data_IF_583941271356
#
_entry.id   IF_583941271356
#
_cell.length_a   1.000
_cell.length_b   1.000
_cell.length_c   1.000
_cell.angle_alpha   90.00
_cell.angle_beta   90.00
_cell.angle_gamma   90.00
#
_symmetry.space_group_name_H-M   'P 1'
#
loop_
_entity.id
_entity.type
_entity.pdbx_description
1 polymer ?
#
# COMPACT_ATOMS: atom_id res chain seq x y z
N UNK A 1 -15.60 -17.13 7.70
CA UNK A 1 -15.66 -16.16 7.63
C UNK A 1 -15.34 -15.23 6.19
N UNK A 2 -15.87 -14.95 5.16
CA UNK A 2 -15.41 -14.49 3.84
C UNK A 2 -14.57 -13.15 3.65
N UNK A 3 -15.26 -12.48 4.47
CA UNK A 3 -15.59 -10.39 5.20
C UNK A 3 -14.37 -10.81 6.43
N UNK A 4 -14.01 -9.84 6.77
CA UNK A 4 -13.03 -9.67 8.02
C UNK A 4 -13.58 -7.82 8.23
N UNK A 5 -14.61 -7.37 9.03
CA UNK A 5 -14.21 -6.07 9.54
C UNK A 5 -12.48 -5.47 10.35
N UNK A 6 -12.20 -4.56 9.71
CA UNK A 6 -10.88 -3.47 10.10
C UNK A 6 -10.72 -2.38 10.74
N UNK A 7 -10.37 -2.10 11.31
CA UNK A 7 -10.28 -0.69 11.88
C UNK A 7 -8.93 0.12 11.92
N UNK A 8 -9.36 1.08 10.50
CA UNK A 8 -7.85 1.50 9.88
C UNK A 8 -6.80 2.45 11.32
N UNK A 9 -5.98 1.95 11.70
CA UNK A 9 -5.18 2.26 12.71
C UNK A 9 -3.84 2.97 12.59
N UNK A 10 -3.78 3.94 11.22
CA UNK A 10 -2.82 4.82 11.45
C UNK A 10 -3.40 6.19 10.17
N UNK A 11 -3.05 7.08 9.89
CA UNK A 11 -3.03 8.37 9.17
C UNK A 11 -2.47 8.01 7.73
N UNK A 12 -1.95 7.09 7.19
CA UNK A 12 -0.81 6.55 6.26
C UNK A 12 -1.59 6.26 4.88
N UNK A 13 -2.98 6.20 5.16
CA UNK A 13 -3.58 5.90 3.73
C UNK A 13 -4.89 7.48 3.68
N UNK A 14 -4.56 8.52 4.28
CA UNK A 14 -5.44 9.49 3.81
C UNK A 14 -5.11 10.01 2.73
N UNK A 15 -5.73 10.75 1.90
CA UNK A 15 -6.97 10.63 2.00
C UNK A 15 -8.32 9.77 1.81
N UNK A 16 -8.18 8.56 1.53
CA UNK A 16 -8.59 7.45 1.15
C UNK A 16 -9.35 7.06 2.41
N UNK A 17 -8.88 6.99 3.18
CA UNK A 17 -8.71 6.37 4.92
C UNK A 17 -8.43 6.89 5.56
N UNK A 18 -9.43 7.12 6.46
CA UNK A 18 -9.02 8.22 8.28
C UNK A 18 -8.43 7.29 9.08
N UNK A 19 -7.97 7.00 10.17
CA UNK A 19 -7.47 6.56 11.48
C UNK A 19 -8.90 6.33 12.10
N UNK A 20 -9.35 4.89 12.63
CA UNK A 20 -10.69 5.07 13.31
C UNK A 20 -11.74 4.97 12.28
N UNK A 21 -11.14 4.75 10.87
CA UNK A 21 -12.50 4.43 10.11
C UNK A 21 -12.30 2.63 10.32
N UNK A 22 -13.49 2.49 9.34
CA UNK A 22 -14.00 0.68 9.49
C UNK A 22 -14.11 0.21 7.93
N UNK A 23 -13.23 -0.65 7.87
CA UNK A 23 -13.65 -1.18 6.73
C UNK A 23 -13.64 -2.39 6.77
N UNK A 24 -14.12 -3.18 5.56
CA UNK A 24 -14.36 -4.47 5.02
C UNK A 24 -12.96 -5.14 4.24
N UNK A 25 -12.89 -6.04 4.68
CA UNK A 25 -11.53 -7.00 3.71
C UNK A 25 -12.02 -8.11 3.17
N UNK A 26 -12.10 -8.17 2.00
CA UNK A 26 -12.48 -9.67 1.26
C UNK A 26 -11.21 -10.44 1.24
N UNK A 27 -11.63 -11.05 2.05
CA UNK A 27 -10.26 -12.27 2.08
C UNK A 27 -10.06 -13.43 0.56
N UNK A 28 -11.33 -13.50 0.19
CA UNK A 28 -11.31 -14.09 -1.00
C UNK A 28 -10.46 -13.04 -2.43
N UNK A 29 -10.51 -12.17 -2.36
CA UNK A 29 -10.14 -11.24 -3.75
C UNK A 29 -8.94 -11.68 -4.50
N UNK A 30 -8.19 -12.28 -3.66
CA UNK A 30 -6.88 -13.05 -3.91
C UNK A 30 -6.35 -14.91 -3.68
N UNK A 31 -7.79 -15.28 -3.37
CA UNK A 31 -7.83 -16.92 -3.08
C UNK A 31 -7.30 -16.73 -1.55
N UNK A 32 -6.99 -17.58 -0.63
CA UNK A 32 -6.97 -18.27 0.46
C UNK A 32 -5.25 -18.68 1.43
N UNK A 33 -4.29 -17.90 2.14
CA UNK A 33 -3.21 -18.11 2.45
C UNK A 33 -3.06 -18.26 3.72
N UNK A 34 -1.65 -18.45 4.34
CA UNK A 34 -2.17 -19.04 6.07
C UNK A 34 -2.64 -17.63 6.39
N UNK A 35 -2.40 -16.57 5.64
CA UNK A 35 -2.16 -15.16 6.46
C UNK A 35 -3.63 -14.69 7.01
N UNK A 36 -4.44 -15.37 5.79
CA UNK A 36 -6.10 -15.09 5.66
C UNK A 36 -7.07 -16.60 6.31
N UNK A 37 -6.22 -16.58 6.97
CA UNK A 37 -6.99 -18.34 7.96
C UNK A 37 -6.76 -17.62 9.80
N UNK A 38 -7.73 -17.90 10.63
CA UNK A 38 -7.59 -18.04 11.93
C UNK A 38 -6.27 -18.38 12.29
N UNK A 39 -5.55 -17.79 13.54
CA UNK A 39 -4.25 -18.31 14.01
C UNK A 39 -3.18 -18.30 13.05
N UNK A 40 -3.44 -17.76 11.64
CA UNK A 40 -2.27 -18.15 10.93
C UNK A 40 -1.51 -19.40 10.51
N UNK A 41 -2.47 -20.51 10.43
CA UNK A 41 -1.54 -21.27 10.93
C UNK A 41 -0.31 -21.91 9.58
N UNK A 42 0.71 -22.58 10.17
CA UNK A 42 1.72 -22.57 8.97
C UNK A 42 1.72 -23.95 8.23
N UNK A 43 0.57 -24.48 8.25
CA UNK A 43 0.16 -25.71 7.13
C UNK A 43 -0.19 -25.30 5.89
N UNK A 44 -0.44 -24.33 5.37
CA UNK A 44 -0.86 -23.45 3.98
C UNK A 44 0.57 -23.15 3.51
N UNK A 45 0.95 -23.57 2.50
CA UNK A 45 2.34 -22.74 1.98
C UNK A 45 1.79 -22.58 0.75
N UNK A 46 1.63 -21.46 0.03
CA UNK A 46 1.01 -20.76 -0.92
C UNK A 46 -0.70 -20.38 -1.06
N UNK A 47 -0.85 -20.17 -2.04
CA UNK A 47 -2.45 -19.78 -2.31
C UNK A 47 -3.27 -20.67 -2.90
N UNK A 48 -4.76 -20.93 -2.24
CA UNK A 48 -5.52 -21.83 -3.10
C UNK A 48 -6.06 -21.05 -3.74
N UNK A 49 -6.75 -21.46 -5.18
CA UNK A 49 -7.83 -20.79 -6.14
C UNK A 49 -6.75 -18.86 -6.31
N UNK A 50 -5.73 -19.25 -7.16
CA UNK A 50 -4.69 -18.16 -7.05
C UNK A 50 -5.05 -16.88 -7.97
N UNK A 51 -5.64 -15.91 -7.30
CA UNK A 51 -6.04 -14.29 -7.73
C UNK A 51 -4.68 -13.61 -7.18
N UNK A 52 -4.35 -12.60 -8.25
CA UNK A 52 -3.25 -11.79 -7.96
C UNK A 52 -3.71 -10.46 -7.16
N UNK A 53 -2.85 -9.72 -6.74
CA UNK A 53 -3.02 -8.03 -6.22
C UNK A 53 -3.26 -7.28 -7.48
N UNK A 54 -3.87 -6.66 -7.91
CA UNK A 54 -3.83 -5.57 -8.92
C UNK A 54 -2.93 -4.11 -8.54
N UNK A 55 -2.36 -3.63 -9.47
CA UNK A 55 -1.84 -2.14 -9.32
C UNK A 55 -3.25 -1.30 -8.89
N UNK A 56 -3.17 -0.68 -7.77
CA UNK A 56 -3.84 -0.12 -7.19
C UNK A 56 -4.73 -0.07 -6.38
N UNK A 57 -4.56 -1.80 -5.61
CA UNK A 57 -5.56 -2.01 -4.87
C UNK A 57 -5.27 -2.02 -3.48
N UNK A 58 -5.76 -1.42 -2.71
CA UNK A 58 -5.13 -1.10 -1.40
C UNK A 58 -5.35 -3.08 -0.62
N UNK A 59 -4.13 -3.40 0.01
CA UNK A 59 -4.19 -4.06 0.63
C UNK A 59 -4.43 -4.47 2.01
N UNK A 60 -5.01 -5.32 3.32
CA UNK A 60 -4.42 -5.35 4.29
C UNK A 60 -3.62 -6.88 4.43
N UNK A 61 -2.43 -6.45 4.91
CA UNK A 61 -1.69 -7.27 5.25
C UNK A 61 -0.81 -8.02 6.45
N UNK A 62 -0.16 -8.82 6.89
CA UNK A 62 0.96 -8.91 8.07
C UNK A 62 1.82 -8.66 8.26
N UNK A 63 2.87 -7.78 8.72
CA UNK A 63 4.13 -7.07 8.94
C UNK A 63 4.51 -8.52 8.90
N UNK A 64 5.51 -8.57 7.95
CA UNK A 64 6.73 -9.61 7.70
C UNK A 64 7.40 -9.39 8.76
N UNK A 65 8.03 -8.55 9.48
CA UNK A 65 8.50 -8.05 10.68
C UNK A 65 8.30 -8.62 11.96
N UNK A 66 6.93 -8.35 11.95
CA UNK A 66 5.88 -8.48 13.11
C UNK A 66 4.35 -9.21 12.67
N UNK A 67 4.14 -10.15 12.53
CA UNK A 67 3.29 -11.04 12.38
C UNK A 67 1.87 -10.88 12.85
N UNK A 68 1.74 -10.42 14.07
CA UNK A 68 0.90 -9.69 15.00
C UNK A 68 -0.03 -8.40 14.67
N UNK A 69 1.30 -7.75 13.61
CA UNK A 69 0.48 -6.45 13.31
C UNK A 69 -0.42 -6.23 11.84
N UNK A 70 -1.60 -6.08 11.92
CA UNK A 70 -2.11 -6.31 10.57
C UNK A 70 -1.80 -4.55 10.25
N UNK A 71 -1.32 -4.31 8.78
CA UNK A 71 -1.17 -2.89 8.07
C UNK A 71 -2.02 -3.24 6.73
N UNK A 72 -1.97 -1.65 6.48
CA UNK A 72 -2.43 -1.29 5.19
C UNK A 72 -1.92 -0.24 4.61
N UNK A 73 -1.54 -0.80 2.99
CA UNK A 73 -1.15 0.08 2.06
C UNK A 73 -1.62 -0.14 0.73
N UNK A 74 -1.60 0.81 -0.41
CA UNK A 74 -1.76 0.41 -1.76
C UNK A 74 -0.62 -0.23 -2.36
N UNK A 75 -1.11 -1.58 -3.30
CA UNK A 75 0.07 -2.08 -4.53
C UNK A 75 0.15 -0.84 -5.30
N UNK A 76 1.44 -0.51 -5.89
CA UNK A 76 2.17 0.63 -6.70
C UNK A 76 2.78 -0.56 -7.72
N UNK A 77 3.69 -1.36 -7.16
CA UNK A 77 4.58 -2.61 -7.99
C UNK A 77 4.12 -4.15 -7.51
N UNK A 78 3.87 -4.52 -9.40
CA UNK A 78 3.71 -6.29 -9.30
C UNK A 78 4.87 -7.03 -9.07
N UNK A 79 4.98 -8.38 -9.04
CA UNK A 79 6.02 -8.97 -9.60
C UNK A 79 6.81 -8.74 -10.94
N UNK A 80 8.08 -8.16 -11.06
CA UNK A 80 8.42 -7.95 -12.38
C UNK A 80 8.59 -6.55 -12.76
N UNK A 81 8.09 -5.41 -11.69
CA UNK A 81 8.00 -4.59 -12.12
C UNK A 81 9.29 -3.90 -11.48
N UNK A 82 10.09 -2.71 -12.08
CA UNK A 82 10.51 -1.40 -11.41
C UNK A 82 9.80 -0.52 -11.14
N UNK A 83 10.46 -0.06 -9.43
CA UNK A 83 9.54 1.06 -9.30
C UNK A 83 10.72 1.79 -8.41
N UNK A 84 10.38 3.18 -9.08
CA UNK A 84 11.50 3.93 -8.58
C UNK A 84 10.44 5.56 -8.08
N UNK A 85 10.71 6.37 -6.90
CA UNK A 85 11.00 7.75 -6.25
C UNK A 85 11.40 8.61 -7.10
N UNK A 86 11.08 9.75 -7.66
CA UNK A 86 12.32 10.88 -7.98
C UNK A 86 11.39 12.28 -8.09
N UNK A 87 11.68 12.89 -6.74
CA UNK A 87 11.04 14.39 -6.64
C UNK A 87 9.82 13.98 -6.36
N UNK A 88 9.14 12.77 -5.45
CA UNK A 88 8.18 12.52 -5.06
C UNK A 88 6.86 11.96 -5.69
N UNK A 89 7.53 12.31 -7.47
CA UNK A 89 7.16 11.45 -8.52
C UNK A 89 7.47 9.48 -8.96
N UNK A 90 6.39 8.83 -8.67
CA UNK A 90 6.57 8.10 -8.48
C UNK A 90 6.62 7.04 -10.62
N UNK A 91 7.74 6.08 -10.66
CA UNK A 91 7.90 5.50 -11.77
C UNK A 91 7.50 4.46 -11.57
N UNK A 92 7.29 3.74 -12.62
CA UNK A 92 6.69 2.32 -12.91
C UNK A 92 7.26 1.88 -14.12
N UNK A 93 8.45 1.09 -14.08
CA UNK A 93 8.85 0.42 -15.28
C UNK A 93 9.86 1.81 -16.08
N UNK A 94 10.06 2.61 -15.51
CA UNK A 94 10.56 4.05 -16.24
C UNK A 94 9.59 4.87 -16.48
N UNK A 95 8.13 4.61 -16.62
CA UNK A 95 7.15 5.74 -16.62
C UNK A 95 6.53 6.37 -15.41
N UNK A 96 6.70 7.44 -16.10
CA UNK A 96 5.66 8.39 -14.78
C UNK A 96 4.17 7.78 -14.08
N UNK A 97 3.76 7.45 -13.13
CA UNK A 97 2.14 7.48 -13.13
C UNK A 97 1.71 9.26 -13.33
N UNK A 98 0.74 9.09 -13.92
CA UNK A 98 0.27 10.66 -14.15
C UNK A 98 -0.65 10.88 -12.68
N UNK A 99 -0.10 12.58 -12.66
CA UNK A 99 -0.21 13.13 -11.78
C UNK A 99 -1.10 14.57 -11.49
N UNK A 100 -2.45 14.83 -11.27
CA UNK A 100 -2.83 15.92 -11.29
C UNK A 100 -3.28 16.37 -10.16
N UNK A 101 -2.05 17.63 -10.00
CA UNK A 101 -2.57 18.71 -8.50
C UNK A 101 -4.20 19.06 -8.19
N UNK A 102 -4.50 18.79 -6.96
CA UNK A 102 -5.66 19.46 -6.71
C UNK A 102 -5.90 20.71 -5.88
N UNK A 103 -4.74 20.92 -5.46
CA UNK A 103 -4.84 21.93 -4.05
C UNK A 103 -4.51 21.29 -3.13
N UNK A 104 -4.01 22.84 -1.92
CA UNK A 104 -3.61 22.89 -0.93
C UNK A 104 -4.58 22.10 0.23
N UNK A 105 -4.17 20.56 0.88
CA UNK A 105 -5.28 20.18 1.50
C UNK A 105 -4.33 20.44 3.40
N UNK A 106 -4.84 19.21 4.21
CA UNK A 106 -4.39 19.47 5.44
C UNK A 106 -4.43 18.18 6.00
N UNK A 107 -3.31 17.43 6.21
CA UNK A 107 -3.21 16.35 7.28
C UNK A 107 -3.87 15.77 8.29
N UNK A 108 -4.89 15.34 8.85
CA UNK A 108 -5.77 14.92 9.52
C UNK A 108 -4.99 14.79 11.01
N UNK A 109 -3.92 14.25 10.94
CA UNK A 109 -3.54 13.58 11.68
C UNK A 109 -2.63 14.86 12.50
N UNK A 110 -2.10 15.14 11.39
CA UNK A 110 -1.16 16.70 11.70
C UNK A 110 -1.91 17.63 10.88
N UNK A 111 -2.84 17.94 11.86
CA UNK A 111 -3.59 19.60 11.11
C UNK A 111 -2.56 20.61 10.92
N UNK A 112 -1.20 21.33 11.48
CA UNK A 112 -0.20 21.84 11.02
C UNK A 112 0.06 21.82 10.00
N UNK A 113 0.45 20.83 9.49
CA UNK A 113 0.99 20.24 8.24
C UNK A 113 -0.18 20.41 6.83
N UNK A 114 0.35 21.14 6.30
CA UNK A 114 0.37 21.45 5.02
C UNK A 114 0.59 20.22 3.98
N UNK A 115 -0.03 19.65 3.56
CA UNK A 115 0.04 18.80 2.00
C UNK A 115 -0.52 19.34 0.87
N UNK A 116 -0.02 19.02 -0.09
CA UNK A 116 -0.71 19.04 -1.76
C UNK A 116 -1.75 17.31 -1.53
N UNK A 117 -2.91 17.58 -1.99
CA UNK A 117 -4.18 17.06 -2.59
C UNK A 117 -3.85 16.90 -3.93
N UNK A 118 -3.38 15.25 -4.03
CA UNK A 118 -2.63 14.51 -5.67
C UNK A 118 -3.88 13.69 -6.32
N UNK A 119 -4.62 13.35 -7.78
CA UNK A 119 -4.97 12.42 -8.22
C UNK A 119 -3.73 11.99 -9.09
N UNK A 120 -3.46 10.49 -8.70
CA UNK A 120 -2.82 9.92 -9.47
C UNK A 120 -3.57 8.86 -10.19
N UNK A 121 -3.27 8.60 -11.28
CA UNK A 121 -3.73 7.65 -11.77
C UNK A 121 -3.30 6.65 -13.23
N UNK A 122 -3.30 5.57 -13.01
CA UNK A 122 -2.88 4.56 -13.20
C UNK A 122 -2.96 4.28 -14.99
N UNK A 123 -2.34 3.25 -15.44
CA UNK A 123 -2.06 3.19 -17.14
C UNK A 123 -3.50 2.78 -17.64
N UNK A 124 -4.51 2.31 -16.64
CA UNK A 124 -6.00 0.94 -16.66
C UNK A 124 -7.33 2.60 -16.70
N UNK A 125 -6.83 3.48 -16.10
CA UNK A 125 -7.55 5.08 -15.98
C UNK A 125 -8.11 4.59 -14.73
N UNK A 126 -7.77 3.66 -13.91
CA UNK A 126 -8.08 3.97 -12.47
C UNK A 126 -7.03 5.01 -11.65
N UNK A 127 -7.75 5.56 -10.69
CA UNK A 127 -7.68 6.96 -10.33
C UNK A 127 -7.63 6.58 -8.72
N UNK A 128 -6.72 7.53 -7.58
CA UNK A 128 -6.73 7.63 -6.15
C UNK A 128 -5.92 8.66 -5.76
N UNK A 129 -6.67 9.45 -4.72
CA UNK A 129 -6.36 10.86 -4.27
C UNK A 129 -4.59 9.81 -3.43
N UNK A 130 -3.53 11.29 -2.99
CA UNK A 130 -2.74 11.13 -2.66
C UNK A 130 -2.51 12.59 -1.70
N UNK A 131 -1.60 12.56 -0.33
CA UNK A 131 -1.27 13.59 -0.03
C UNK A 131 0.23 13.54 0.08
N UNK A 132 0.70 14.58 -0.41
CA UNK A 132 2.65 14.90 -0.80
C UNK A 132 2.88 16.21 0.60
N UNK A 133 3.77 16.08 0.88
CA UNK A 133 4.14 17.08 1.49
C UNK A 133 5.48 18.42 1.11
N UNK A 134 5.27 18.08 -0.37
CA UNK A 134 6.19 18.87 -0.57
C UNK A 134 7.46 18.64 -1.24
N UNK A 135 8.56 19.00 -1.85
CA UNK A 135 9.48 18.70 -2.33
C UNK A 135 10.71 18.56 -0.82
N UNK A 136 11.37 17.31 -1.39
CA UNK A 136 12.39 17.22 -0.21
C UNK A 136 12.09 16.56 1.03
N UNK A 137 11.05 15.74 1.20
CA UNK A 137 10.70 14.95 2.18
C UNK A 137 11.24 13.48 1.92
N UNK A 138 11.64 12.68 3.34
CA UNK A 138 12.03 11.65 3.07
C UNK A 138 11.46 10.44 2.45
N UNK A 139 12.23 10.00 1.67
CA UNK A 139 11.35 8.88 0.41
C UNK A 139 11.16 9.42 -0.55
N UNK A 140 11.30 10.73 -1.10
CA UNK A 140 11.46 11.80 -2.20
C UNK A 140 12.01 11.20 -3.33
N UNK A 141 13.18 10.50 -2.93
CA UNK A 141 14.07 9.87 -4.20
C UNK A 141 14.71 8.60 -3.49
N UNK A 142 14.24 7.36 -4.68
CA UNK A 142 14.99 6.59 -3.69
C UNK A 142 15.70 5.94 -5.22
N UNK A 143 17.09 4.25 -4.84
CA UNK A 143 17.05 3.54 -6.02
C UNK A 143 15.80 2.91 -6.95
N UNK A 144 16.30 2.47 -8.21
CA UNK A 144 14.86 1.42 -8.08
C UNK A 144 15.06 0.09 -7.54
N UNK A 145 13.48 -0.15 -7.43
CA UNK A 145 13.83 -1.24 -7.18
C UNK A 145 12.98 -2.37 -7.67
N UNK A 146 13.74 -3.74 -7.94
CA UNK A 146 12.89 -4.36 -8.97
C UNK A 146 12.14 -5.61 -8.10
N UNK A 147 10.76 -5.33 -8.26
CA UNK A 147 10.07 -6.70 -7.40
C UNK A 147 10.39 -8.03 -7.83
N UNK A 148 10.67 -8.60 -7.20
CA UNK A 148 10.90 -10.18 -7.40
C UNK A 148 9.32 -10.72 -7.33
N UNK A 149 9.33 -12.22 -8.03
CA UNK A 149 8.03 -13.06 -8.34
C UNK A 149 7.57 -13.06 -6.70
N UNK A 150 6.10 -13.66 -6.93
CA UNK A 150 5.87 -13.51 -5.28
C UNK A 150 5.85 -12.33 -4.24
N UNK A 151 6.19 -10.88 -4.58
CA UNK A 151 6.66 -10.39 -3.53
C UNK A 151 5.83 -9.02 -4.54
N UNK A 152 5.51 -7.39 -3.51
CA UNK A 152 4.71 -6.42 -4.07
C UNK A 152 5.44 -5.34 -3.64
N UNK A 153 5.19 -4.10 -4.12
CA UNK A 153 5.78 -2.81 -4.08
C UNK A 153 4.42 -2.20 -3.35
N UNK A 154 4.45 -1.78 -2.17
CA UNK A 154 3.34 -1.24 -1.77
C UNK A 154 3.37 -0.05 -0.71
N UNK A 155 2.58 1.15 -1.20
CA UNK A 155 2.48 2.72 -0.74
C UNK A 155 1.93 3.13 0.04
N UNK A 156 2.04 3.99 1.29
CA UNK A 156 1.01 5.03 2.00
C UNK A 156 0.46 5.75 0.58
N UNK A 157 -1.20 6.04 1.01
CA UNK A 157 -1.71 7.08 0.11
C UNK A 157 -1.05 8.51 0.78
N UNK A 158 -1.10 8.84 1.57
CA UNK A 158 -0.50 10.05 2.87
C UNK A 158 1.41 9.86 2.76
N UNK A 159 1.57 10.74 1.07
CA UNK A 159 2.94 9.64 0.93
C UNK A 159 4.18 10.09 1.73
N UNK A 160 3.70 11.10 2.66
CA UNK A 160 5.23 11.68 3.53
C UNK A 160 4.73 11.29 5.10
N UNK A 161 3.62 10.82 4.92
CA UNK A 161 3.50 10.44 6.29
C UNK A 161 3.24 8.52 6.30
N UNK A 162 4.05 7.98 6.13
CA UNK A 162 4.04 6.40 5.60
C UNK A 162 4.84 5.62 6.30
N UNK A 163 5.33 4.86 6.54
CA UNK A 163 6.75 3.75 6.53
C UNK A 163 5.60 2.73 5.51
N UNK A 164 6.21 2.17 4.35
CA UNK A 164 6.06 1.67 3.74
C UNK A 164 7.24 0.88 2.65
N UNK A 165 7.00 0.20 1.44
CA UNK A 165 7.91 -0.23 0.96
C UNK A 165 8.93 0.22 0.37
N UNK A 166 9.25 1.86 0.53
CA UNK A 166 10.66 2.58 0.60
C UNK A 166 11.58 2.59 1.84
N UNK A 167 11.13 2.02 2.59
CA UNK A 167 11.64 2.26 3.70
C UNK A 167 11.68 0.46 4.02
N UNK A 168 13.25 0.09 4.34
CA UNK A 168 13.91 -1.30 4.57
C UNK A 168 12.85 -2.17 5.23
N UNK A 169 12.85 -3.27 5.22
CA UNK A 169 11.77 -4.06 6.74
C UNK A 169 12.10 -4.21 7.89
N UNK A 170 13.29 -3.77 7.98
CA UNK A 170 13.30 -3.62 10.41
C UNK A 170 12.67 -1.72 9.77
N UNK A 171 12.49 -1.09 9.15
CA UNK A 171 11.65 0.11 9.83
C UNK A 171 10.20 0.06 8.87
N UNK A 172 10.08 -0.56 8.10
CA UNK A 172 8.72 -0.01 6.89
C UNK A 172 8.48 -1.35 6.76
N UNK A 173 7.89 -1.61 5.43
CA UNK A 173 7.31 -2.36 4.87
C UNK A 173 8.61 -3.46 4.33
N UNK A 174 9.21 -2.83 3.29
CA UNK A 174 9.98 -3.56 2.17
C UNK A 174 9.15 -4.08 1.30
N UNK A 175 9.66 -4.81 0.81
CA UNK A 175 8.71 -5.95 -0.37
C UNK A 175 8.10 -6.95 0.13
N UNK A 176 6.48 -6.42 0.13
CA UNK A 176 5.59 -7.64 0.62
C UNK A 176 5.20 -8.59 -0.08
N UNK A 177 5.81 -9.92 1.05
CA UNK A 177 5.70 -11.51 0.54
C UNK A 177 3.88 -11.26 -0.27
N UNK A 178 3.78 -11.84 -0.93
CA UNK A 178 2.71 -12.11 -1.24
C UNK A 178 1.35 -12.96 0.16
N UNK A 179 2.38 -13.89 0.65
CA UNK A 179 1.57 -14.65 1.83
C UNK A 179 1.49 -14.07 2.88
N UNK A 180 1.99 -13.01 3.03
CA UNK A 180 1.49 -12.13 4.13
C UNK A 180 0.02 -11.21 4.20
N UNK A 181 -0.59 -10.97 2.21
CA UNK A 181 -1.52 -10.38 1.92
C UNK A 181 -2.73 -11.46 2.61
N UNK A 182 -3.20 -10.47 3.50
CA UNK A 182 -4.96 -11.17 4.00
C UNK A 182 -5.80 -10.87 3.28
N UNK A 183 -5.95 -10.03 2.63
CA UNK A 183 -7.15 -9.48 1.74
C UNK A 183 -7.11 -7.81 1.04
N UNK A 184 -8.06 -8.07 0.26
CA UNK A 184 -8.27 -6.52 -0.50
C UNK A 184 -9.21 -5.58 0.03
N UNK A 185 -8.83 -4.32 0.40
CA UNK A 185 -10.10 -3.70 1.33
C UNK A 185 -11.17 -3.16 0.51
N UNK A 186 -11.81 -3.55 0.61
CA UNK A 186 -13.66 -2.85 -0.07
C UNK A 186 -14.04 -1.55 0.43
N UNK A 187 -13.75 -0.60 -0.86
CA UNK A 187 -13.67 1.29 -0.37
C UNK A 187 -13.98 1.78 -1.31
#
# INVERSE_FOLDING_TARGET
FLFQPFTIPSASMEPNLYEGDYIVVSKFAYGWSSASLPFNPPIVKGRLLKRTPARGDVVVFRLPRDPSAAWIKRVIGLPGDTVQIRGGQVLVNDQPVARTPLGAARDHDAPERRVLAVRETLGDGRSYLTYDGGFGQPGDDTGPYRVPAGQYFVMGDNRDNSLDSRWPGAVGVGLLPEENIIGRAEI
#
